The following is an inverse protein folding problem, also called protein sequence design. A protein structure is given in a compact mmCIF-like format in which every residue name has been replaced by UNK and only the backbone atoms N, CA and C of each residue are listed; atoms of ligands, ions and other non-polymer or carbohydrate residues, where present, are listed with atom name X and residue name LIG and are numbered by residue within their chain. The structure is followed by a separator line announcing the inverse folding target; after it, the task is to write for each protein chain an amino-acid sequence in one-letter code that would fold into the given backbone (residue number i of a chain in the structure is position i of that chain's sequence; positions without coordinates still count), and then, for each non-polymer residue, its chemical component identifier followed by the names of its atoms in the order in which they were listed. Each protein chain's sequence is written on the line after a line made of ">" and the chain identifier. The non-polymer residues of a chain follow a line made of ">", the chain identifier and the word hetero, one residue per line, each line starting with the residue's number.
data_IF_686437664754
#
_entry.id   IF_686437664754
#
_cell.length_a   1.000
_cell.length_b   1.000
_cell.length_c   1.000
_cell.angle_alpha   90.00
_cell.angle_beta   90.00
_cell.angle_gamma   90.00
#
_symmetry.space_group_name_H-M   'P 1'
#
loop_
_entity.id
_entity.type
_entity.pdbx_description
1 polymer ?
#
# COMPACT_ATOMS: atom_id res chain seq x y z
N UNK A 1 -5.30 50.43 -34.57
CA UNK A 1 -4.45 48.80 -34.30
C UNK A 1 -5.67 47.67 -33.84
N UNK A 2 -5.57 46.62 -33.64
CA UNK A 2 -6.06 46.15 -32.84
C UNK A 2 -5.47 44.47 -32.05
N UNK A 3 -5.83 44.13 -30.89
CA UNK A 3 -5.73 43.20 -29.84
C UNK A 3 -6.14 42.33 -30.24
N UNK A 4 -5.75 40.96 -30.38
CA UNK A 4 -6.49 40.12 -30.56
C UNK A 4 -6.78 38.98 -28.95
N UNK A 5 -7.22 38.42 -28.30
CA UNK A 5 -7.27 37.33 -27.57
C UNK A 5 -7.75 36.09 -28.24
N UNK A 6 -6.98 35.28 -27.52
CA UNK A 6 -7.16 33.48 -27.68
C UNK A 6 -6.89 32.90 -26.12
N UNK A 7 -8.37 31.87 -26.34
CA UNK A 7 -8.31 31.00 -25.01
C UNK A 7 -8.99 31.76 -23.68
N UNK A 8 -9.96 32.31 -23.98
CA UNK A 8 -10.88 33.28 -23.16
C UNK A 8 -12.37 31.87 -23.32
N UNK A 9 -13.11 31.76 -23.04
CA UNK A 9 -14.28 31.28 -23.11
C UNK A 9 -15.26 32.86 -23.69
N UNK A 10 -16.21 32.43 -24.98
CA UNK A 10 -17.01 33.20 -24.88
C UNK A 10 -17.64 33.81 -24.56
N UNK A 11 -17.85 35.44 -23.99
CA UNK A 11 -18.26 36.38 -23.37
C UNK A 11 -17.91 36.51 -22.20
N UNK A 12 -16.41 36.29 -21.62
CA UNK A 12 -15.76 36.59 -20.78
C UNK A 12 -15.04 37.75 -21.37
N UNK A 13 -15.00 38.87 -20.00
CA UNK A 13 -15.01 40.23 -19.83
C UNK A 13 -13.10 40.21 -19.96
N UNK A 14 -12.56 40.89 -20.82
CA UNK A 14 -10.88 41.08 -20.80
C UNK A 14 -10.99 42.65 -21.28
N UNK A 15 -9.48 43.53 -20.97
CA UNK A 15 -9.43 44.75 -21.51
C UNK A 15 -7.92 44.97 -21.85
N UNK A 16 -7.84 45.99 -22.07
CA UNK A 16 -6.28 46.18 -22.73
C UNK A 16 -6.38 48.06 -22.53
N UNK A 17 -5.22 48.81 -21.85
CA UNK A 17 -4.96 49.68 -21.37
C UNK A 17 -4.04 50.24 -22.50
N UNK A 18 -4.57 51.27 -23.28
CA UNK A 18 -3.51 52.13 -24.28
C UNK A 18 -3.11 53.63 -23.83
N UNK A 19 -2.37 53.71 -23.62
CA UNK A 19 -1.77 55.19 -22.79
C UNK A 19 -2.24 55.23 -22.08
N UNK A 20 -2.59 55.19 -21.19
CA UNK A 20 -3.63 55.27 -19.69
C UNK A 20 -5.13 54.67 -20.31
N UNK A 21 -5.64 54.55 -21.48
CA UNK A 21 -6.92 54.41 -21.78
C UNK A 21 -7.10 52.98 -22.22
N UNK A 22 -8.53 52.48 -21.26
CA UNK A 22 -8.77 51.06 -21.05
C UNK A 22 -9.90 51.07 -21.83
N UNK A 23 -9.89 50.03 -22.94
CA UNK A 23 -10.88 49.43 -23.62
C UNK A 23 -11.26 48.19 -23.61
N UNK A 24 -12.54 48.08 -22.98
CA UNK A 24 -12.98 46.51 -22.78
C UNK A 24 -13.63 45.78 -23.95
N UNK A 25 -13.47 44.06 -23.77
CA UNK A 25 -14.59 43.33 -24.51
C UNK A 25 -15.19 41.91 -23.59
N UNK A 26 -15.69 41.93 -24.63
CA UNK A 26 -16.25 40.14 -24.05
C UNK A 26 -16.41 39.87 -25.81
N UNK A 27 -15.78 40.14 -26.69
CA UNK A 27 -15.42 39.09 -27.78
C UNK A 27 -13.94 38.79 -28.00
N UNK A 28 -13.21 38.58 -29.17
CA UNK A 28 -11.94 38.22 -29.04
C UNK A 28 -11.23 39.28 -29.41
N UNK A 29 -11.90 40.45 -30.12
CA UNK A 29 -10.76 41.79 -30.11
C UNK A 29 -10.92 42.99 -29.44
N UNK A 30 -10.12 43.61 -29.20
CA UNK A 30 -10.30 45.43 -28.30
C UNK A 30 -9.64 46.45 -29.66
N UNK A 31 -9.98 47.09 -30.31
CA UNK A 31 -9.25 48.02 -31.01
C UNK A 31 -9.22 49.67 -30.79
N UNK A 32 -7.98 49.95 -31.11
CA UNK A 32 -7.80 51.12 -30.61
C UNK A 32 -7.59 52.34 -32.22
N UNK A 33 -8.17 53.43 -32.38
CA UNK A 33 -7.61 54.38 -33.26
C UNK A 33 -6.65 55.03 -33.02
N UNK A 34 -5.32 55.01 -33.39
CA UNK A 34 -4.41 56.16 -32.76
C UNK A 34 -3.61 56.24 -33.91
N UNK A 35 -2.61 57.65 -33.69
CA UNK A 35 -1.98 57.98 -34.74
C UNK A 35 -0.75 57.61 -34.85
N UNK A 36 0.08 58.04 -35.70
CA UNK A 36 2.14 57.15 -36.08
C UNK A 36 2.34 57.58 -34.62
N UNK A 37 2.98 56.64 -34.16
CA UNK A 37 3.65 56.94 -32.44
C UNK A 37 4.08 55.23 -31.99
N UNK A 38 4.70 55.35 -30.80
CA UNK A 38 5.24 54.00 -29.97
C UNK A 38 4.41 54.37 -29.04
N UNK A 39 3.68 53.08 -28.28
CA UNK A 39 2.33 53.65 -27.61
C UNK A 39 2.60 52.20 -26.27
N UNK A 40 2.83 52.29 -24.98
CA UNK A 40 3.27 51.24 -24.22
C UNK A 40 1.21 51.30 -24.32
N UNK A 41 1.68 49.32 -23.92
CA UNK A 41 0.09 48.93 -23.50
C UNK A 41 0.18 47.75 -22.25
N UNK A 42 -0.94 47.78 -22.00
CA UNK A 42 -1.14 46.35 -20.45
C UNK A 42 -2.00 45.89 -20.99
N UNK A 43 -1.97 44.50 -20.27
CA UNK A 43 -3.53 43.50 -20.30
C UNK A 43 -4.03 43.35 -19.07
N UNK A 44 -5.48 43.40 -19.49
CA UNK A 44 -6.22 43.40 -17.85
C UNK A 44 -5.46 41.92 -16.86
N UNK A 45 -5.43 41.94 -16.13
CA UNK A 45 -5.07 40.54 -15.24
C UNK A 45 -6.93 39.96 -15.32
N UNK A 46 -6.95 38.81 -15.31
CA UNK A 46 -8.04 37.84 -15.19
C UNK A 46 -8.14 36.76 -14.65
N UNK A 47 -8.87 36.67 -13.04
CA UNK A 47 -9.19 35.49 -12.33
C UNK A 47 -9.20 34.59 -12.72
N UNK A 48 -8.75 33.51 -12.48
CA UNK A 48 -8.25 32.01 -12.87
C UNK A 48 -7.64 31.91 -14.12
N UNK A 49 -6.96 33.30 -14.79
CA UNK A 49 -5.77 33.08 -15.94
C UNK A 49 -4.65 32.99 -15.81
N UNK A 50 -3.80 32.92 -16.91
CA UNK A 50 -2.53 33.84 -17.07
C UNK A 50 -2.54 33.83 -18.42
N UNK A 51 -1.48 34.88 -18.74
CA UNK A 51 -1.55 35.92 -20.02
C UNK A 51 -0.37 35.94 -20.53
N UNK A 52 0.00 35.63 -21.91
CA UNK A 52 1.18 35.36 -22.61
C UNK A 52 2.38 36.43 -22.33
N UNK A 53 1.57 37.85 -22.69
CA UNK A 53 2.00 38.77 -22.36
C UNK A 53 1.34 40.00 -20.96
N UNK A 54 1.82 40.29 -20.16
CA UNK A 54 1.06 41.33 -19.61
C UNK A 54 1.17 43.34 -19.78
N UNK A 55 2.31 43.09 -21.46
CA UNK A 55 1.94 44.08 -21.69
C UNK A 55 3.40 44.21 -22.48
N UNK A 56 3.56 45.86 -23.17
CA UNK A 56 4.40 45.81 -23.62
C UNK A 56 4.87 47.50 -24.69
N UNK A 57 5.31 47.52 -25.75
CA UNK A 57 5.09 48.63 -26.34
C UNK A 57 4.76 48.28 -27.85
N UNK A 58 3.78 49.19 -28.83
CA UNK A 58 4.05 49.08 -30.21
C UNK A 58 3.74 50.05 -30.77
N UNK A 59 4.42 49.98 -32.00
CA UNK A 59 4.44 51.10 -32.83
C UNK A 59 3.89 50.99 -34.66
N UNK A 60 3.11 52.05 -34.49
CA UNK A 60 2.31 52.36 -35.10
C UNK A 60 2.91 53.00 -36.01
N UNK A 61 3.14 53.16 -37.88
CA UNK A 61 4.04 53.81 -38.93
C UNK A 61 2.63 53.40 -39.84
N UNK A 62 2.08 54.68 -39.97
CA UNK A 62 1.00 54.16 -41.37
C UNK A 62 0.45 53.09 -41.91
N UNK A 63 0.35 52.07 -40.79
CA UNK A 63 -0.44 50.93 -41.33
C UNK A 63 -1.03 50.17 -39.55
N UNK A 64 -1.95 49.67 -39.86
CA UNK A 64 -2.65 48.95 -38.90
C UNK A 64 -1.82 47.73 -38.20
N UNK A 65 -1.69 48.26 -37.09
CA UNK A 65 -0.84 47.16 -36.15
C UNK A 65 -1.90 45.68 -35.28
N UNK A 66 -1.45 44.56 -35.58
CA UNK A 66 -2.50 43.65 -34.69
C UNK A 66 -1.21 42.69 -33.70
N UNK A 67 -1.97 42.65 -32.57
CA UNK A 67 -0.82 42.58 -31.36
C UNK A 67 -1.98 40.98 -30.94
N UNK A 68 -1.30 39.79 -30.81
CA UNK A 68 -1.76 38.65 -30.22
C UNK A 68 -1.73 38.79 -28.82
N UNK A 69 -2.06 38.06 -28.31
CA UNK A 69 -2.64 37.87 -26.58
C UNK A 69 -3.72 36.50 -26.42
N UNK A 70 -2.50 35.59 -25.87
CA UNK A 70 -3.04 34.60 -25.23
C UNK A 70 -3.58 34.11 -23.59
N UNK A 71 -4.88 34.37 -23.38
CA UNK A 71 -4.66 33.10 -22.09
C UNK A 71 -4.97 32.11 -21.73
N UNK A 72 -4.20 31.38 -20.62
CA UNK A 72 -4.19 30.20 -20.66
C UNK A 72 -4.88 29.94 -19.20
N UNK A 73 -6.18 28.95 -18.76
CA UNK A 73 -6.52 28.90 -17.30
C UNK A 73 -5.50 28.67 -17.04
N UNK A 74 -5.53 29.01 -15.25
CA UNK A 74 -4.66 28.37 -14.44
C UNK A 74 -4.98 27.23 -13.89
N UNK A 75 -3.56 26.22 -13.79
CA UNK A 75 -4.52 24.92 -13.13
C UNK A 75 -5.16 25.02 -11.82
N UNK A 76 -6.63 24.33 -11.75
CA UNK A 76 -7.05 24.57 -10.42
C UNK A 76 -6.66 23.20 -10.12
N UNK A 77 -5.89 23.60 -8.45
CA UNK A 77 -5.41 22.39 -7.62
C UNK A 77 -6.45 22.01 -6.60
N UNK A 78 -6.69 20.79 -5.86
CA UNK A 78 -7.37 20.61 -4.95
C UNK A 78 -6.65 19.85 -4.18
N UNK A 79 -7.02 19.92 -3.19
CA UNK A 79 -6.27 19.28 -1.36
C UNK A 79 -6.85 18.06 -1.50
N UNK A 80 -5.65 17.21 -1.27
CA UNK A 80 -5.78 15.48 -0.62
C UNK A 80 -5.20 15.43 0.57
N UNK A 81 -5.68 15.23 1.80
CA UNK A 81 -5.65 15.44 3.00
C UNK A 81 -5.66 13.94 3.72
N UNK A 82 -4.15 13.07 4.56
CA UNK A 82 -4.31 11.79 4.83
C UNK A 82 -4.49 12.23 6.78
N UNK A 83 -5.42 11.32 6.79
CA UNK A 83 -5.58 12.03 8.29
C UNK A 83 -4.79 10.32 9.11
N UNK A 84 -4.59 10.59 10.13
CA UNK A 84 -3.95 9.14 10.80
C UNK A 84 -4.40 9.13 11.84
N UNK A 85 -5.18 8.01 12.45
CA UNK A 85 -5.85 7.57 14.03
C UNK A 85 -5.34 6.64 14.48
N UNK A 86 -4.87 5.62 15.64
CA UNK A 86 -4.67 4.98 16.53
C UNK A 86 -3.34 4.99 16.80
N UNK A 87 -2.04 5.41 15.94
CA UNK A 87 -1.04 6.22 16.54
C UNK A 87 -0.88 7.28 17.84
N UNK A 88 -0.07 6.79 18.82
CA UNK A 88 0.27 7.71 19.72
C UNK A 88 0.52 9.14 19.27
N UNK A 89 0.60 9.52 20.28
CA UNK A 89 0.72 11.01 19.61
C UNK A 89 2.30 11.18 20.43
N UNK A 90 2.65 12.16 18.73
CA UNK A 90 3.90 12.59 18.31
C UNK A 90 4.55 11.03 17.31
N UNK A 91 4.25 10.30 17.45
CA UNK A 91 4.20 9.19 16.94
C UNK A 91 4.75 9.32 15.11
N UNK A 92 6.19 9.35 14.34
CA UNK A 92 5.87 9.81 13.48
C UNK A 92 5.73 8.56 12.53
N UNK A 93 4.95 9.04 10.99
CA UNK A 93 4.44 8.77 10.29
C UNK A 93 4.66 9.48 8.90
N UNK A 94 4.70 8.94 7.95
CA UNK A 94 5.04 9.65 6.41
C UNK A 94 4.02 9.02 5.21
N UNK A 95 4.02 9.47 4.65
CA UNK A 95 2.80 9.23 3.13
C UNK A 95 3.33 9.68 2.18
N UNK A 96 3.99 8.60 1.15
CA UNK A 96 5.00 8.92 -0.40
C UNK A 96 3.27 9.36 -1.06
N UNK A 97 3.11 10.55 -1.94
CA UNK A 97 1.77 10.57 -2.28
C UNK A 97 2.70 11.30 -4.05
N UNK A 98 2.04 10.74 -5.07
CA UNK A 98 2.49 11.06 -6.21
C UNK A 98 4.00 11.36 -6.68
N UNK A 99 4.80 10.42 -6.02
CA UNK A 99 6.57 10.37 -5.77
C UNK A 99 7.12 11.13 -4.76
N UNK A 100 6.59 12.15 -4.08
CA UNK A 100 6.36 13.35 -2.73
C UNK A 100 6.17 12.63 -1.49
N UNK A 101 7.18 12.22 -0.88
CA UNK A 101 7.41 11.28 0.81
C UNK A 101 6.66 13.07 1.49
N UNK A 102 6.06 12.74 2.84
CA UNK A 102 6.00 13.48 3.88
C UNK A 102 5.95 13.18 4.63
N UNK A 103 7.16 13.53 5.76
CA UNK A 103 6.75 12.61 7.33
C UNK A 103 6.20 13.94 8.14
N UNK A 104 5.50 13.50 9.25
CA UNK A 104 5.04 14.09 10.28
C UNK A 104 5.05 13.28 11.33
N UNK A 105 5.13 14.16 12.50
CA UNK A 105 4.66 13.51 13.88
C UNK A 105 3.08 13.98 14.64
N UNK A 106 2.30 14.86 13.63
CA UNK A 106 1.07 15.91 14.01
C UNK A 106 0.14 14.07 12.98
N UNK A 107 -1.15 14.69 13.34
CA UNK A 107 -2.47 13.72 13.03
C UNK A 107 -2.46 13.90 11.14
N UNK A 108 -1.94 15.37 10.54
CA UNK A 108 -2.44 14.75 9.59
C UNK A 108 -1.18 14.83 7.86
N UNK A 109 -1.20 15.05 6.87
CA UNK A 109 -0.61 15.42 5.93
C UNK A 109 -1.17 15.43 4.75
N UNK A 110 -1.09 17.00 4.27
CA UNK A 110 -2.02 17.17 2.90
C UNK A 110 -0.68 17.57 1.31
N UNK A 111 -1.21 17.21 0.79
CA UNK A 111 -0.76 17.51 -0.82
C UNK A 111 -2.07 18.62 -1.81
N UNK A 112 -1.44 19.24 -2.96
CA UNK A 112 -1.73 19.66 -3.79
C UNK A 112 -1.60 19.67 -4.71
N UNK A 113 -2.59 18.99 -5.64
CA UNK A 113 -2.19 18.58 -7.22
C UNK A 113 -3.73 18.65 -7.68
N UNK A 114 -3.62 18.46 -9.20
CA UNK A 114 -4.49 19.07 -9.98
C UNK A 114 -5.34 17.60 -9.97
N UNK A 115 -6.21 17.78 -11.05
CA UNK A 115 -7.19 16.31 -11.28
C UNK A 115 -6.92 15.72 -11.78
N UNK A 116 -6.78 14.31 -11.43
CA UNK A 116 -5.69 12.62 -11.76
C UNK A 116 -5.72 11.73 -11.71
N UNK A 117 -5.23 11.19 -11.35
CA UNK A 117 -4.48 9.79 -10.80
C UNK A 117 -3.36 9.39 -10.21
N UNK A 118 -3.49 9.45 -8.52
CA UNK A 118 -2.14 9.49 -8.14
C UNK A 118 -2.06 8.07 -7.13
N UNK A 119 -0.60 7.57 -7.98
CA UNK A 119 -0.04 6.56 -7.00
C UNK A 119 -0.05 7.37 -5.52
N UNK A 120 -0.05 6.82 -3.84
CA UNK A 120 0.01 6.65 -2.71
C UNK A 120 0.59 5.21 -1.96
N UNK A 121 1.51 5.48 -1.32
CA UNK A 121 1.78 4.45 0.06
C UNK A 121 1.72 5.13 1.41
N UNK A 122 1.28 4.39 2.40
CA UNK A 122 1.42 4.85 3.72
C UNK A 122 3.00 4.05 4.29
N UNK A 123 3.88 5.01 4.86
CA UNK A 123 5.11 4.44 5.61
C UNK A 123 4.70 3.40 6.57
N UNK A 124 5.60 2.25 6.76
CA UNK A 124 5.48 1.09 7.56
C UNK A 124 5.86 2.01 9.08
N UNK A 125 5.15 1.86 9.90
CA UNK A 125 5.24 2.29 11.26
C UNK A 125 5.09 0.71 12.16
N UNK A 126 6.44 0.45 12.98
CA UNK A 126 6.80 -0.74 13.88
C UNK A 126 5.94 -0.79 14.72
N UNK A 127 5.36 -2.05 14.44
CA UNK A 127 4.79 -2.69 15.75
C UNK A 127 3.05 -1.94 15.29
N UNK A 128 2.74 -1.73 14.15
CA UNK A 128 1.52 -1.15 13.56
C UNK A 128 0.81 -1.94 12.12
N UNK A 129 -0.14 -2.09 12.04
CA UNK A 129 -0.36 -2.53 10.65
C UNK A 129 -1.56 -1.66 10.33
N UNK A 130 -1.40 -1.19 9.14
CA UNK A 130 -2.75 0.19 8.86
C UNK A 130 -3.78 -0.17 7.78
N UNK A 131 -4.71 0.49 7.61
CA UNK A 131 -6.26 0.66 6.42
C UNK A 131 -6.45 1.88 6.05
N UNK A 132 -7.20 2.18 4.60
CA UNK A 132 -7.59 2.99 4.58
C UNK A 132 -8.29 3.47 3.49
N UNK A 133 -9.68 2.62 4.71
CA UNK A 133 -10.95 2.72 4.20
C UNK A 133 -11.14 1.59 3.04
N UNK A 134 -11.83 2.95 2.25
CA UNK A 134 -12.16 2.65 0.95
C UNK A 134 -11.35 3.19 -0.38
N UNK A 135 -10.42 3.64 0.21
CA UNK A 135 -9.47 4.20 -0.92
C UNK A 135 -8.25 3.17 -1.17
N UNK A 136 -7.93 2.82 -2.39
CA UNK A 136 -6.61 2.24 -2.80
C UNK A 136 -5.73 3.02 -3.55
N UNK A 137 -4.65 2.68 -3.94
CA UNK A 137 -3.84 3.52 -5.12
C UNK A 137 -4.05 2.34 -6.39
N UNK A 138 -4.45 3.78 -7.26
CA UNK A 138 -4.05 4.91 -7.21
C UNK A 138 -4.99 5.71 -6.89
N UNK A 139 -5.18 6.55 -5.77
CA UNK A 139 -6.41 7.37 -5.51
C UNK A 139 -6.48 8.89 -6.52
N UNK A 140 -7.80 8.91 -7.25
CA UNK A 140 -8.35 9.67 -8.07
C UNK A 140 -8.47 10.71 -7.70
N UNK A 141 -8.22 12.07 -8.18
CA UNK A 141 -9.14 13.34 -7.45
C UNK A 141 -9.87 14.36 -9.24
N UNK A 142 -11.07 14.54 -8.65
CA UNK A 142 -11.83 14.67 -9.68
C UNK A 142 -12.12 16.18 -9.32
N UNK A 143 -12.51 17.07 -9.60
CA UNK A 143 -12.62 18.30 -9.48
C UNK A 143 -13.24 18.54 -7.61
N UNK A 144 -12.72 17.97 -6.75
CA UNK A 144 -13.31 18.26 -5.39
C UNK A 144 -12.30 17.87 -4.44
N UNK A 145 -12.07 18.93 -3.28
CA UNK A 145 -10.81 17.81 -2.47
C UNK A 145 -11.07 16.25 -1.96
N UNK A 146 -9.83 15.98 -1.60
CA UNK A 146 -9.71 14.25 -1.18
C UNK A 146 -9.61 14.39 0.29
N UNK A 147 -10.23 13.51 1.52
CA UNK A 147 -10.02 13.08 2.93
C UNK A 147 -9.87 11.87 2.99
N UNK A 148 -8.65 11.28 3.06
CA UNK A 148 -8.15 9.69 3.26
C UNK A 148 -7.72 9.76 4.62
N UNK A 149 -9.09 9.10 5.64
CA UNK A 149 -8.39 8.45 6.78
C UNK A 149 -7.01 6.59 6.80
N UNK A 150 -6.15 7.24 7.40
CA UNK A 150 -5.68 5.92 7.48
C UNK A 150 -5.66 5.67 9.33
N UNK A 151 -6.35 4.37 9.21
CA UNK A 151 -6.40 3.75 10.38
C UNK A 151 -5.14 2.84 11.21
N UNK A 152 -4.59 3.16 12.00
CA UNK A 152 -3.53 2.44 12.60
C UNK A 152 -3.95 0.94 13.61
N UNK A 153 -3.50 0.30 13.49
CA UNK A 153 -3.77 -0.89 14.16
C UNK A 153 -2.30 -1.53 14.89
N UNK A 154 -2.55 -1.32 16.49
CA UNK A 154 -1.46 -1.92 17.41
C UNK A 154 -0.87 -3.57 16.53
N UNK A 155 0.22 -4.42 16.15
CA UNK A 155 0.08 -5.34 15.74
C UNK A 155 0.54 -5.84 17.14
N UNK A 156 -0.12 -7.08 17.57
CA UNK A 156 0.21 -7.63 18.95
C UNK A 156 1.33 -8.40 18.88
N UNK A 157 2.58 -8.16 19.65
CA UNK A 157 4.04 -8.65 19.38
C UNK A 157 3.47 -10.62 19.43
N UNK A 158 3.94 -10.63 17.99
CA UNK A 158 4.11 -12.54 17.98
C UNK A 158 4.83 -13.05 18.92
N UNK A 159 3.95 -13.63 19.50
CA UNK A 159 4.23 -14.31 20.82
C UNK A 159 5.31 -15.12 20.90
N UNK A 160 6.56 -15.90 20.41
CA UNK A 160 7.18 -16.81 19.49
C UNK A 160 6.26 -18.05 20.55
N UNK A 161 5.72 -19.13 19.51
CA UNK A 161 4.19 -19.48 20.06
C UNK A 161 5.23 -20.65 21.03
N UNK A 162 4.54 -19.87 21.91
CA UNK A 162 4.28 -20.81 23.39
C UNK A 162 4.35 -22.00 23.01
N UNK A 163 5.27 -23.08 22.79
CA UNK A 163 5.07 -24.71 23.27
C UNK A 163 4.93 -24.39 24.38
N UNK A 164 3.42 -24.47 25.01
CA UNK A 164 2.41 -24.76 25.95
C UNK A 164 2.51 -26.27 26.17
N UNK A 165 3.52 -26.78 26.49
CA UNK A 165 3.46 -28.30 26.72
C UNK A 165 2.19 -28.21 27.70
N UNK A 166 1.31 -28.03 27.31
CA UNK A 166 -0.54 -28.15 28.01
C UNK A 166 -1.06 -28.79 27.13
N UNK A 167 -1.57 -30.21 27.44
CA UNK A 167 -2.60 -31.04 26.51
C UNK A 167 -3.50 -30.28 26.08
N UNK A 168 -3.83 -30.38 24.43
CA UNK A 168 -5.06 -29.42 23.93
C UNK A 168 -6.39 -30.33 24.64
N UNK A 169 -7.51 -29.52 23.97
CA UNK A 169 -8.69 -29.77 24.44
C UNK A 169 -9.13 -31.21 23.92
N UNK A 170 -8.23 -31.71 22.86
CA UNK A 170 -8.12 -32.92 22.29
C UNK A 170 -7.39 -34.06 22.96
N UNK A 171 -6.44 -33.68 23.70
CA UNK A 171 -5.74 -34.40 24.60
C UNK A 171 -6.14 -34.85 26.35
N UNK A 172 -7.40 -34.03 26.51
CA UNK A 172 -8.51 -34.30 28.04
C UNK A 172 -9.19 -35.41 27.05
N UNK A 173 -9.95 -35.41 26.14
CA UNK A 173 -10.75 -36.23 25.62
C UNK A 173 -9.45 -37.68 25.26
N UNK A 174 -8.55 -37.57 25.12
CA UNK A 174 -7.92 -38.52 25.31
C UNK A 174 -7.44 -39.91 26.18
N UNK A 175 -7.72 -38.82 27.16
CA UNK A 175 -6.94 -39.25 28.58
C UNK A 175 -8.01 -39.76 29.03
N UNK A 176 -9.57 -39.10 29.53
CA UNK A 176 -10.89 -40.03 29.70
C UNK A 176 -10.91 -40.58 28.98
N UNK A 177 -10.81 -40.96 27.38
CA UNK A 177 -11.07 -42.26 26.39
C UNK A 177 -10.15 -43.44 27.73
N UNK A 178 -8.87 -43.20 27.60
CA UNK A 178 -8.20 -43.69 28.35
C UNK A 178 -8.42 -44.72 29.45
N UNK A 179 -8.92 -43.47 30.10
CA UNK A 179 -9.35 -44.55 31.79
C UNK A 179 -10.90 -45.01 31.68
N UNK A 180 -11.92 -44.58 30.98
CA UNK A 180 -12.88 -45.35 30.45
C UNK A 180 -12.70 -46.46 29.93
N UNK A 181 -11.59 -47.05 29.35
CA UNK A 181 -11.33 -48.19 28.77
C UNK A 181 -10.61 -48.97 29.71
N UNK A 182 -9.87 -48.14 30.82
CA UNK A 182 -9.04 -48.58 31.97
C UNK A 182 -10.39 -49.91 33.15
N UNK A 183 -10.99 -48.98 33.35
CA UNK A 183 -12.23 -48.80 33.84
C UNK A 183 -13.19 -50.08 33.14
N UNK A 184 -13.35 -50.03 32.07
CA UNK A 184 -14.21 -51.10 31.37
C UNK A 184 -13.60 -52.47 31.49
N UNK A 185 -12.19 -52.09 31.13
CA UNK A 185 -11.51 -53.62 31.31
C UNK A 185 -11.40 -54.33 32.49
N UNK A 186 -11.54 -53.49 34.00
CA UNK A 186 -11.32 -53.96 35.12
C UNK A 186 -12.66 -54.49 35.47
N UNK A 187 -13.94 -53.81 35.08
CA UNK A 187 -14.85 -54.24 34.96
C UNK A 187 -15.03 -55.72 34.93
N UNK A 188 -15.05 -55.54 33.51
CA UNK A 188 -14.83 -57.31 32.76
C UNK A 188 -13.96 -58.56 32.88
N UNK A 189 -12.82 -57.61 33.67
CA UNK A 189 -12.34 -58.82 34.54
C UNK A 189 -12.69 -59.09 35.73
N UNK A 190 -13.59 -58.24 36.57
CA UNK A 190 -13.79 -58.28 38.14
C UNK A 190 -15.59 -59.25 37.53
N UNK A 191 -16.18 -59.08 36.52
CA UNK A 191 -16.92 -60.05 35.96
C UNK A 191 -16.41 -61.48 35.69
N UNK A 192 -15.36 -61.81 34.58
CA UNK A 192 -15.01 -63.10 34.30
C UNK A 192 -14.91 -63.46 35.63
N UNK A 193 -13.72 -62.78 36.82
CA UNK A 193 -13.44 -63.48 37.63
C UNK A 193 -14.36 -64.52 38.77
N UNK A 194 -15.49 -63.83 38.76
CA UNK A 194 -16.74 -64.14 39.36
C UNK A 194 -17.55 -65.26 38.81
N UNK A 195 -17.18 -65.38 37.36
CA UNK A 195 -17.38 -66.31 36.53
C UNK A 195 -16.88 -67.56 36.42
N UNK A 196 -15.24 -67.68 36.87
CA UNK A 196 -14.63 -69.14 36.99
C UNK A 196 -14.38 -69.80 38.18
N UNK A 197 -15.36 -69.60 39.43
CA UNK A 197 -15.19 -70.59 40.04
C UNK A 197 -16.26 -71.29 39.92
N UNK A 198 -15.55 -72.81 39.57
CA UNK A 198 -16.17 -73.59 39.25
C UNK A 198 -15.65 -74.97 38.58
N UNK A 199 -14.55 -75.74 39.08
CA UNK A 199 -14.36 -77.24 39.26
C UNK A 199 -12.56 -77.14 39.29
N UNK A 200 -12.61 -77.98 40.20
CA UNK A 200 -11.44 -78.64 40.68
C UNK A 200 -11.10 -79.56 39.48
N UNK A 201 -9.46 -80.07 39.56
CA UNK A 201 -9.21 -81.37 39.64
C UNK A 201 -8.18 -81.77 38.18
N UNK A 202 -6.96 -81.74 38.82
CA UNK A 202 -6.07 -83.28 38.87
C UNK A 202 -5.21 -83.43 37.50
N UNK A 203 -3.88 -83.94 38.10
CA UNK A 203 -2.98 -85.05 37.13
C UNK A 203 -1.84 -84.11 36.54
N UNK A 204 -0.86 -83.95 36.45
CA UNK A 204 -0.09 -84.70 37.06
C UNK A 204 1.19 -85.33 35.75
N UNK A 205 2.51 -85.21 35.70
CA UNK A 205 3.60 -85.97 35.10
C UNK A 205 3.97 -85.17 33.95
N UNK A 206 5.32 -85.08 33.63
CA UNK A 206 6.31 -85.12 32.48
C UNK A 206 7.38 -84.70 31.58
N UNK A 207 8.39 -85.22 32.58
CA UNK A 207 10.01 -84.83 32.43
C UNK A 207 10.32 -84.85 30.99
N UNK A 208 11.56 -84.15 30.90
CA UNK A 208 12.38 -84.26 29.94
C UNK A 208 13.08 -83.84 28.66
N UNK A 209 14.31 -83.16 28.98
CA UNK A 209 15.34 -83.20 27.71
C UNK A 209 14.77 -82.94 25.84
N UNK A 210 15.98 -81.60 25.32
CA UNK A 210 17.37 -81.79 24.93
C UNK A 210 17.58 -81.32 23.95
N UNK A 211 18.52 -80.28 23.64
CA UNK A 211 19.59 -80.66 22.40
C UNK A 211 19.40 -80.37 21.14
N UNK A 212 20.09 -79.22 20.59
CA UNK A 212 20.85 -78.64 20.04
C UNK A 212 21.11 -78.21 18.40
N UNK A 213 21.62 -77.40 18.44
CA UNK A 213 22.69 -77.02 16.91
C UNK A 213 21.50 -76.29 15.61
N UNK A 214 22.10 -75.46 14.72
CA UNK A 214 23.44 -75.06 14.43
C UNK A 214 23.46 -73.86 13.65
N UNK A 215 24.32 -72.96 13.63
CA UNK A 215 24.76 -72.12 12.73
C UNK A 215 25.01 -72.48 11.63
N UNK A 216 25.82 -71.41 10.46
CA UNK A 216 26.41 -70.22 10.64
C UNK A 216 26.24 -69.30 9.21
N UNK A 217 27.36 -68.09 9.49
CA UNK A 217 28.35 -67.33 9.05
C UNK A 217 28.10 -67.03 7.24
N UNK A 218 28.12 -65.66 7.08
CA UNK A 218 29.44 -64.96 6.88
C UNK A 218 29.72 -63.76 6.39
N UNK A 219 30.77 -63.16 6.78
CA UNK A 219 31.13 -61.40 6.73
C UNK A 219 32.35 -61.47 5.19
N UNK A 220 32.91 -60.22 5.27
CA UNK A 220 32.81 -58.98 4.65
C UNK A 220 33.58 -58.87 3.66
N UNK A 221 34.30 -57.75 2.58
CA UNK A 221 34.19 -56.35 3.21
C UNK A 221 34.67 -55.41 1.63
N UNK A 222 34.44 -54.00 2.59
CA UNK A 222 35.51 -52.96 2.05
C UNK A 222 35.30 -52.20 0.63
N UNK A 223 35.33 -51.02 0.80
CA UNK A 223 35.78 -49.62 0.25
C UNK A 223 35.87 -48.82 -0.58
N UNK A 224 35.32 -47.39 -1.26
CA UNK A 224 35.92 -46.48 -1.72
C UNK A 224 35.75 -45.27 -1.58
N UNK A 225 36.06 -44.30 -1.34
CA UNK A 225 35.67 -42.89 -1.77
C UNK A 225 36.37 -42.89 -2.87
N UNK A 226 35.95 -41.58 -3.57
CA UNK A 226 36.16 -40.50 -3.93
C UNK A 226 35.00 -39.18 -4.22
N UNK A 227 35.18 -37.76 -4.14
CA UNK A 227 35.56 -36.74 -4.76
C UNK A 227 34.22 -35.96 -5.15
N UNK A 228 34.57 -34.04 -4.55
CA UNK A 228 34.76 -33.17 -4.84
C UNK A 228 33.59 -32.75 -6.30
N UNK A 229 32.83 -31.87 -5.99
CA UNK A 229 32.29 -30.80 -7.53
C UNK A 229 31.43 -29.37 -6.53
N UNK A 230 31.83 -27.97 -6.90
CA UNK A 230 31.88 -27.20 -7.45
C UNK A 230 30.76 -26.00 -7.05
N UNK A 231 31.35 -24.61 -6.33
CA UNK A 231 31.10 -23.61 -6.86
C UNK A 231 31.36 -23.23 -7.93
N UNK A 232 30.33 -22.59 -8.49
CA UNK A 232 30.05 -21.67 -9.78
C UNK A 232 28.79 -20.93 -9.61
N UNK A 233 28.75 -19.51 -9.49
CA UNK A 233 28.23 -18.35 -9.27
C UNK A 233 28.47 -17.18 -11.01
N UNK A 234 27.36 -17.07 -11.57
CA UNK A 234 27.57 -16.06 -12.66
C UNK A 234 27.26 -14.96 -11.91
N UNK A 235 28.05 -14.11 -12.27
CA UNK A 235 27.92 -12.59 -12.43
C UNK A 235 27.76 -11.68 -13.35
N UNK A 236 25.99 -11.54 -13.63
CA UNK A 236 25.94 -10.71 -14.75
C UNK A 236 26.04 -9.12 -14.85
N UNK A 237 26.70 -8.32 -14.81
CA UNK A 237 26.73 -7.02 -15.05
C UNK A 237 26.02 -6.79 -16.08
N UNK A 238 25.05 -5.65 -16.23
CA UNK A 238 24.60 -4.81 -17.33
C UNK A 238 24.58 -3.56 -17.38
N UNK A 239 25.05 -3.11 -18.43
CA UNK A 239 24.77 -1.47 -19.07
C UNK A 239 23.65 -0.90 -18.71
#
# INVERSE_FOLDING_TARGET
>A
MTFTETGLPSGRSWSVTLNAVTHSSVTSTVSFSELNGTFAYTIGAIPGYTVSSTGGSVTVNGANQSVAVTFSAKPVAYTVTFTETGLPAGTSWNVTFNGTERTVTGTSVSFTVENGSYAFSIGSVTGYSFTTGNYSSPLTVQGTPVSVTVIFTATQPTQPAHSTSGLSSLDWILIGIVVALIVIGAIAALVMSRRRGGSSGSASKGTTSSESRSTPSDDPPRRRSPRSKRTGFPATTLL
#
